data_IF_060226234636
#
_entry.id   IF_060226234636
#
_cell.length_a   1.000
_cell.length_b   1.000
_cell.length_c   1.000
_cell.angle_alpha   90.00
_cell.angle_beta   90.00
_cell.angle_gamma   90.00
#
_symmetry.space_group_name_H-M   'P 1'
#
loop_
_entity.id
_entity.type
_entity.pdbx_description
1 polymer ?
#
# COMPACT_ATOMS: atom_id res chain seq x y z
N UNK A 1 -16.10 18.29 11.83
CA UNK A 1 -16.05 19.77 10.99
C UNK A 1 -15.59 18.81 9.25
N UNK A 2 -15.97 18.93 8.11
CA UNK A 2 -15.45 17.81 6.80
C UNK A 2 -14.24 18.77 6.48
N UNK A 3 -13.23 18.32 6.45
CA UNK A 3 -12.20 19.25 5.83
C UNK A 3 -12.15 18.50 4.44
N UNK A 4 -12.75 19.38 3.19
CA UNK A 4 -12.66 19.33 1.75
C UNK A 4 -12.06 20.89 1.08
N UNK A 5 -10.55 20.12 0.84
CA UNK A 5 -9.78 21.48 0.10
C UNK A 5 -10.31 21.72 -1.26
N UNK A 6 -10.20 23.30 -1.61
CA UNK A 6 -10.44 23.67 -2.73
C UNK A 6 -9.95 22.98 -3.94
N UNK A 7 -9.18 21.63 -3.83
CA UNK A 7 -8.76 21.22 -4.53
C UNK A 7 -9.44 19.28 -5.09
N UNK A 8 -10.38 19.56 -3.82
CA UNK A 8 -11.01 18.13 -3.86
C UNK A 8 -10.19 16.78 -3.33
N UNK A 9 -9.24 17.52 -2.55
CA UNK A 9 -9.06 16.14 -1.21
C UNK A 9 -9.36 15.67 -0.18
N UNK A 10 -9.28 15.04 0.14
CA UNK A 10 -9.91 13.79 0.98
C UNK A 10 -9.09 13.98 2.46
N UNK A 11 -9.33 14.44 3.20
CA UNK A 11 -8.11 14.55 4.43
C UNK A 11 -8.46 14.02 5.36
N UNK A 12 -8.11 13.37 6.72
CA UNK A 12 -8.06 12.75 7.99
C UNK A 12 -9.27 13.66 7.98
N UNK A 13 -10.81 13.38 8.81
CA UNK A 13 -11.96 13.90 9.79
C UNK A 13 -13.00 14.01 8.47
N UNK A 14 -12.64 13.98 7.53
CA UNK A 14 -13.70 13.62 5.96
C UNK A 14 -14.49 12.41 6.14
N UNK A 15 -15.58 12.37 5.73
CA UNK A 15 -16.59 11.19 6.47
C UNK A 15 -15.94 10.06 5.20
N UNK A 16 -15.56 10.56 4.02
CA UNK A 16 -15.04 9.53 3.13
C UNK A 16 -13.76 9.48 3.01
N UNK A 17 -12.96 9.46 4.27
CA UNK A 17 -11.76 9.45 4.10
C UNK A 17 -11.38 8.30 4.19
N UNK A 18 -11.98 7.27 4.66
CA UNK A 18 -11.15 6.04 5.17
C UNK A 18 -12.02 5.05 3.99
N UNK A 19 -13.33 5.02 3.27
CA UNK A 19 -13.47 4.71 1.96
C UNK A 19 -12.43 5.18 0.50
N UNK A 20 -12.00 6.11 1.06
CA UNK A 20 -11.05 6.67 -0.14
C UNK A 20 -10.02 5.89 -0.15
N UNK A 21 -9.44 5.76 1.12
CA UNK A 21 -8.12 5.42 1.62
C UNK A 21 -8.13 3.64 1.64
N UNK A 22 -8.86 3.06 1.82
CA UNK A 22 -9.04 1.76 1.01
C UNK A 22 -9.73 1.32 -0.01
N UNK A 23 -10.50 2.41 -1.04
CA UNK A 23 -11.51 2.05 -2.53
C UNK A 23 -9.90 2.46 -3.01
N UNK A 24 -8.59 2.92 -2.85
CA UNK A 24 -7.30 3.93 -4.22
C UNK A 24 -6.13 3.05 -4.07
N UNK A 25 -6.34 2.11 -5.24
CA UNK A 25 -5.10 1.08 -5.73
C UNK A 25 -3.72 2.36 -6.27
N UNK A 26 -2.55 1.87 -6.05
CA UNK A 26 -1.87 2.82 -6.43
C UNK A 26 -1.93 3.16 -7.55
N UNK A 27 -1.28 4.38 -8.31
CA UNK A 27 -1.45 5.06 -9.67
C UNK A 27 -0.41 4.13 -10.48
N UNK A 28 -1.45 4.04 -11.94
CA UNK A 28 -0.45 3.43 -12.56
C UNK A 28 -0.67 1.57 -12.36
N UNK A 29 -1.00 1.17 -11.71
CA UNK A 29 -1.48 0.07 -11.37
C UNK A 29 -1.77 -0.52 -12.53
N UNK A 30 -3.22 -0.58 -13.15
CA UNK A 30 -3.84 -0.93 -14.10
C UNK A 30 -2.54 -1.19 -15.49
N UNK A 31 -1.92 -0.02 -15.38
CA UNK A 31 -0.97 -0.32 -16.66
C UNK A 31 0.18 -1.01 -16.77
N UNK A 32 0.76 -1.00 -15.17
CA UNK A 32 1.84 -2.04 -14.92
C UNK A 32 1.05 -3.80 -14.84
N UNK A 33 0.14 -3.70 -14.32
CA UNK A 33 -0.63 -4.79 -14.20
C UNK A 33 -0.83 -5.55 -15.98
N UNK A 34 -1.13 -4.74 -16.96
CA UNK A 34 -1.43 -4.82 -18.59
C UNK A 34 -0.04 -5.26 -19.12
N UNK A 35 0.96 -5.33 -18.58
CA UNK A 35 2.12 -5.38 -19.52
C UNK A 35 3.15 -6.64 -18.36
N UNK A 36 2.49 -7.42 -16.97
CA UNK A 36 2.80 -8.22 -16.24
C UNK A 36 1.62 -9.20 -15.49
N UNK A 37 1.11 -9.76 -15.98
CA UNK A 37 0.12 -10.92 -15.90
C UNK A 37 0.11 -11.25 -14.76
N UNK A 38 1.10 -11.74 -13.95
CA UNK A 38 1.73 -12.40 -12.84
C UNK A 38 2.43 -11.23 -12.34
N UNK A 39 1.20 -10.11 -11.53
CA UNK A 39 1.61 -9.18 -10.17
C UNK A 39 1.37 -9.17 -9.10
N UNK A 40 2.02 -8.76 -8.26
CA UNK A 40 1.68 -8.61 -6.71
C UNK A 40 1.63 -6.85 -6.36
N UNK A 41 0.82 -6.98 -4.70
CA UNK A 41 1.04 -5.77 -4.36
C UNK A 41 1.80 -6.07 -3.34
N UNK A 42 3.18 -5.04 -2.61
CA UNK A 42 3.73 -5.28 -1.60
C UNK A 42 3.84 -4.08 -0.83
N UNK A 43 3.84 -4.02 0.20
CA UNK A 43 3.72 -2.90 1.03
C UNK A 43 5.47 -2.32 1.75
N UNK A 44 6.06 -1.47 1.34
CA UNK A 44 7.34 -1.78 1.59
C UNK A 44 8.06 -1.24 2.98
N UNK A 45 9.03 -1.45 3.62
CA UNK A 45 9.41 -1.07 4.73
C UNK A 45 9.96 -0.09 4.78
N UNK A 46 9.34 1.12 5.94
CA UNK A 46 10.11 1.93 6.12
C UNK A 46 9.20 3.64 5.54
N UNK A 47 8.46 3.34 4.51
CA UNK A 47 7.69 3.64 3.32
C UNK A 47 5.77 3.28 3.97
N UNK A 48 5.97 2.42 4.23
CA UNK A 48 4.75 1.61 4.51
C UNK A 48 3.43 1.93 2.91
N UNK A 49 4.00 2.60 2.06
CA UNK A 49 3.28 2.51 0.67
C UNK A 49 2.95 1.25 0.07
N UNK A 50 1.80 1.35 -0.44
CA UNK A 50 1.46 0.08 -1.35
C UNK A 50 2.33 0.09 -3.24
N UNK A 51 2.85 -0.47 -3.37
CA UNK A 51 3.87 -0.83 -4.62
C UNK A 51 2.75 -1.70 -5.43
N UNK A 52 3.08 -1.69 -6.79
CA UNK A 52 2.52 -2.85 -7.99
C UNK A 52 3.98 -3.59 -8.24
N UNK A 53 4.64 -4.70 -8.17
CA UNK A 53 5.54 -5.48 -8.00
C UNK A 53 5.37 -6.51 -9.16
N UNK A 54 6.20 -7.31 -10.13
CA UNK A 54 6.50 -8.24 -10.68
C UNK A 54 6.32 -9.58 -9.43
N UNK A 55 6.27 -10.55 -9.94
CA UNK A 55 6.83 -11.76 -9.28
C UNK A 55 7.65 -11.84 -8.84
N UNK A 56 8.65 -11.77 -9.27
CA UNK A 56 10.23 -11.86 -9.06
C UNK A 56 10.53 -10.85 -7.68
N UNK A 57 10.30 -9.60 -7.94
CA UNK A 57 10.29 -8.95 -6.63
C UNK A 57 9.44 -8.90 -5.68
N UNK A 58 8.21 -9.66 -5.94
CA UNK A 58 7.27 -10.51 -4.57
C UNK A 58 8.17 -11.59 -4.04
N UNK A 59 8.53 -12.42 -4.91
CA UNK A 59 9.45 -13.24 -3.98
C UNK A 59 10.70 -12.90 -3.31
N UNK A 60 11.12 -11.92 -3.95
CA UNK A 60 12.51 -11.15 -3.08
C UNK A 60 12.25 -10.57 -2.11
N UNK A 61 10.79 -9.80 -1.87
CA UNK A 61 10.34 -8.86 -0.41
C UNK A 61 10.11 -9.99 0.49
N UNK A 62 9.70 -11.49 -0.02
CA UNK A 62 9.22 -12.40 0.88
C UNK A 62 10.43 -12.75 1.26
N UNK A 63 11.08 -13.35 0.78
CA UNK A 63 12.59 -14.44 0.68
C UNK A 63 13.66 -13.29 1.11
N UNK A 64 14.10 -12.34 1.22
CA UNK A 64 14.90 -11.16 1.03
C UNK A 64 14.78 -11.02 2.28
N UNK A 65 13.75 -10.92 3.45
CA UNK A 65 13.74 -10.57 4.89
C UNK A 65 12.60 -8.92 4.92
N UNK A 66 12.47 -8.58 3.62
CA UNK A 66 11.97 -6.89 4.10
C UNK A 66 10.13 -6.50 4.58
N UNK A 67 10.00 -8.29 4.19
CA UNK A 67 8.92 -8.74 4.82
C UNK A 67 8.60 -8.64 5.91
N UNK A 68 9.62 -9.21 6.47
CA UNK A 68 9.76 -9.27 8.27
C UNK A 68 10.25 -7.94 8.85
N UNK A 69 10.70 -7.15 8.20
CA UNK A 69 11.06 -5.92 8.71
C UNK A 69 9.59 -4.97 8.59
N UNK A 70 9.24 -5.22 7.46
CA UNK A 70 7.94 -4.46 7.64
C UNK A 70 6.70 -4.91 8.74
N UNK A 71 6.51 -6.22 9.27
CA UNK A 71 6.18 -6.84 10.21
C UNK A 71 6.93 -6.34 11.85
N UNK A 72 7.58 -6.23 11.71
CA UNK A 72 8.43 -5.69 12.79
C UNK A 72 8.12 -3.95 13.00
N UNK A 73 8.05 -3.24 11.80
CA UNK A 73 7.40 -1.64 11.76
C UNK A 73 6.08 -1.29 12.26
N UNK A 74 4.82 -2.56 11.68
CA UNK A 74 3.46 -2.39 12.58
C UNK A 74 3.57 -2.57 13.78
N UNK A 75 4.20 -3.65 14.44
CA UNK A 75 4.08 -3.56 15.77
C UNK A 75 3.37 -4.81 15.77
N UNK A 76 3.08 -5.61 15.02
CA UNK A 76 2.40 -7.20 14.86
C UNK A 76 3.45 -7.62 15.34
N UNK A 77 4.08 -7.58 16.47
CA UNK A 77 4.38 -9.05 17.38
C UNK A 77 3.25 -9.08 17.97
N UNK A 78 2.74 -10.14 17.52
CA UNK A 78 2.17 -11.18 18.61
C UNK A 78 2.65 -11.63 19.76
N UNK A 79 2.71 -10.57 20.91
CA UNK A 79 3.03 -10.64 22.18
C UNK A 79 2.37 -9.99 23.35
N UNK A 80 0.95 -10.11 23.35
CA UNK A 80 0.43 -10.20 24.70
C UNK A 80 -1.16 -10.29 24.35
#
# INVERSE_FOLDING_TARGET
MVIETESGLILPGHPFFDDYLYCTLPPAWRNFAYHNPDFAFVARSGSGILEVVTQEEMEEYIEGGEYDQRLEECGDDDED
#
